data_IF_188251682277
#
_entry.id   IF_188251682277
#
_cell.length_a   1.000
_cell.length_b   1.000
_cell.length_c   1.000
_cell.angle_alpha   90.00
_cell.angle_beta   90.00
_cell.angle_gamma   90.00
#
_symmetry.space_group_name_H-M   'P 1'
#
loop_
_entity.id
_entity.type
_entity.pdbx_description
1 polymer ?
#
# COMPACT_ATOMS: atom_id res chain seq x y z
N UNK A 1 -5.61 -24.06 -3.48
CA UNK A 1 -4.61 -23.77 -1.94
C UNK A 1 -5.64 -24.02 -0.43
N UNK A 2 -6.04 -24.05 -0.25
CA UNK A 2 -7.49 -24.48 0.37
C UNK A 2 -8.66 -25.49 0.21
N UNK A 3 -8.33 -26.60 0.97
CA UNK A 3 -8.88 -27.82 0.50
C UNK A 3 -10.41 -27.59 1.07
N UNK A 4 -11.39 -27.98 0.00
CA UNK A 4 -13.05 -27.30 0.38
C UNK A 4 -13.28 -25.79 0.34
N UNK A 5 -12.71 -25.14 -0.17
CA UNK A 5 -12.97 -23.73 -0.16
C UNK A 5 -13.54 -23.25 -1.98
N UNK A 6 -14.74 -22.79 -2.19
CA UNK A 6 -15.39 -22.44 -3.38
C UNK A 6 -16.20 -21.91 -3.06
N UNK A 7 -16.13 -21.12 -4.33
CA UNK A 7 -17.19 -20.17 -4.22
C UNK A 7 -17.79 -19.71 -5.94
N UNK A 8 -19.19 -19.55 -6.14
CA UNK A 8 -19.57 -19.18 -8.08
C UNK A 8 -20.65 -17.92 -7.74
N UNK A 9 -20.88 -17.97 -8.80
CA UNK A 9 -21.67 -16.65 -9.44
C UNK A 9 -21.98 -16.68 -10.73
N UNK A 10 -22.60 -15.90 -11.10
CA UNK A 10 -23.33 -15.76 -12.62
C UNK A 10 -22.16 -14.34 -13.08
N UNK A 11 -21.68 -14.13 -12.65
CA UNK A 11 -20.31 -12.98 -13.08
C UNK A 11 -19.13 -13.30 -12.13
N UNK A 12 -17.79 -13.01 -13.11
CA UNK A 12 -16.68 -12.89 -12.00
C UNK A 12 -16.68 -12.19 -10.77
N UNK A 13 -17.23 -11.01 -10.48
CA UNK A 13 -17.18 -10.04 -9.70
C UNK A 13 -17.89 -10.92 -8.29
N UNK A 14 -19.31 -11.78 -8.56
CA UNK A 14 -19.72 -12.27 -7.79
C UNK A 14 -18.82 -13.39 -7.41
N UNK A 15 -18.07 -14.75 -8.12
CA UNK A 15 -17.60 -15.64 -7.83
C UNK A 15 -16.79 -15.09 -6.99
N UNK A 16 -16.19 -13.91 -7.00
CA UNK A 16 -14.84 -13.46 -6.15
C UNK A 16 -15.60 -13.29 -4.77
N UNK A 17 -16.49 -12.36 -4.84
CA UNK A 17 -16.96 -11.93 -3.50
C UNK A 17 -17.96 -13.40 -2.49
N UNK A 18 -18.33 -14.36 -3.20
CA UNK A 18 -18.89 -15.34 -2.48
C UNK A 18 -17.98 -16.34 -2.51
N UNK A 19 -16.43 -16.51 -3.34
CA UNK A 19 -15.36 -17.41 -2.66
C UNK A 19 -14.52 -16.70 -1.38
N UNK A 20 -14.65 -15.28 -1.47
CA UNK A 20 -13.92 -14.46 -0.45
C UNK A 20 -14.70 -14.55 0.70
N UNK A 21 -15.81 -14.49 0.94
CA UNK A 21 -17.03 -15.07 2.12
C UNK A 21 -16.72 -16.39 2.52
N UNK A 22 -16.85 -17.28 1.89
CA UNK A 22 -16.35 -18.77 1.80
C UNK A 22 -14.94 -19.11 2.46
N UNK A 23 -13.97 -18.38 1.82
CA UNK A 23 -12.50 -18.46 2.74
C UNK A 23 -12.65 -17.70 3.96
N UNK A 24 -13.59 -16.93 4.63
CA UNK A 24 -12.98 -16.29 5.30
C UNK A 24 -14.04 -17.32 6.57
N UNK A 25 -15.18 -17.73 5.78
CA UNK A 25 -15.89 -18.77 7.01
C UNK A 25 -14.95 -20.37 7.67
N UNK A 26 -14.36 -20.36 6.28
CA UNK A 26 -13.45 -22.01 6.66
C UNK A 26 -12.36 -21.50 7.54
N UNK A 27 -11.71 -20.33 7.06
CA UNK A 27 -10.76 -19.82 7.87
C UNK A 27 -10.83 -19.60 9.52
N UNK A 28 -11.92 -19.12 10.14
CA UNK A 28 -12.92 -19.20 11.41
C UNK A 28 -13.26 -20.43 11.82
N UNK A 29 -13.47 -20.84 10.67
CA UNK A 29 -13.36 -22.50 11.46
C UNK A 29 -12.19 -23.01 11.82
N UNK A 30 -11.55 -23.30 10.46
CA UNK A 30 -10.24 -23.87 11.33
C UNK A 30 -9.42 -23.05 12.56
N UNK A 31 -9.88 -22.15 12.79
CA UNK A 31 -9.48 -21.30 14.16
C UNK A 31 -10.37 -21.98 15.76
N UNK A 32 -11.60 -22.50 15.04
CA UNK A 32 -12.39 -22.55 16.41
C UNK A 32 -11.94 -23.92 16.60
N UNK A 33 -11.79 -24.88 15.89
CA UNK A 33 -11.38 -26.19 15.55
C UNK A 33 -9.41 -26.46 16.20
N UNK A 34 -8.56 -25.52 16.32
CA UNK A 34 -7.45 -25.60 16.44
C UNK A 34 -6.84 -26.28 15.46
N UNK A 35 -7.32 -26.18 14.01
CA UNK A 35 -6.46 -26.83 13.10
C UNK A 35 -5.49 -25.48 12.30
N UNK A 36 -4.89 -25.99 12.05
CA UNK A 36 -3.86 -25.16 11.20
C UNK A 36 -4.22 -24.86 10.08
N UNK A 37 -3.94 -23.55 10.07
CA UNK A 37 -4.68 -22.74 8.55
C UNK A 37 -3.16 -23.27 7.28
N UNK A 38 -3.87 -23.94 5.76
CA UNK A 38 -3.06 -24.19 5.35
C UNK A 38 -2.22 -22.56 4.46
N UNK A 39 -0.95 -22.96 4.06
CA UNK A 39 -0.04 -21.90 3.74
C UNK A 39 -0.77 -21.79 2.03
N UNK A 40 -0.46 -20.02 2.54
CA UNK A 40 -1.09 -19.80 0.84
C UNK A 40 0.08 -19.99 -0.42
N UNK A 41 0.04 -20.31 -1.50
CA UNK A 41 1.25 -20.74 -2.31
C UNK A 41 0.94 -19.26 -3.46
N UNK A 42 1.90 -19.05 -4.01
CA UNK A 42 2.55 -18.27 -4.77
C UNK A 42 1.47 -18.47 -6.41
N UNK A 43 1.26 -17.45 -6.97
CA UNK A 43 0.72 -17.61 -8.87
C UNK A 43 1.76 -18.56 -9.08
N UNK A 44 2.89 -18.04 -9.54
CA UNK A 44 3.90 -18.70 -9.71
C UNK A 44 4.45 -20.31 -9.50
N UNK A 45 4.10 -20.87 -8.29
CA UNK A 45 3.92 -21.76 -8.03
C UNK A 45 2.57 -22.75 -8.03
N UNK A 46 1.50 -22.04 -8.51
CA UNK A 46 0.61 -22.90 -8.57
C UNK A 46 0.40 -22.90 -10.49
N UNK A 47 1.08 -21.82 -11.20
CA UNK A 47 1.25 -21.82 -12.28
C UNK A 47 1.87 -23.55 -12.79
N UNK A 48 3.11 -23.60 -11.69
CA UNK A 48 4.08 -24.82 -12.65
C UNK A 48 3.82 -25.99 -11.95
N UNK A 49 2.64 -26.42 -11.01
CA UNK A 49 2.06 -27.56 -10.40
C UNK A 49 1.39 -28.33 -11.72
N UNK A 50 2.07 -28.83 -12.09
CA UNK A 50 1.36 -30.07 -13.62
C UNK A 50 -0.02 -30.94 -12.52
N UNK A 51 -0.17 -30.84 -11.14
CA UNK A 51 -1.09 -31.92 -10.39
C UNK A 51 -2.36 -30.94 -10.20
N UNK A 52 -2.19 -29.40 -10.55
CA UNK A 52 -2.95 -27.96 -10.01
C UNK A 52 -4.29 -28.72 -11.06
N UNK A 53 -3.71 -28.97 -12.21
CA UNK A 53 -5.05 -29.20 -13.56
C UNK A 53 -5.46 -28.18 -14.13
N UNK A 54 -4.63 -26.97 -13.65
CA UNK A 54 -4.87 -25.34 -14.04
C UNK A 54 -4.93 -25.17 -16.05
N UNK A 55 -5.73 -24.96 -16.06
CA UNK A 55 -5.59 -24.17 -17.97
C UNK A 55 -5.57 -22.92 -18.05
N UNK A 56 -4.72 -22.20 -18.78
CA UNK A 56 -4.36 -20.92 -18.34
C UNK A 56 -5.11 -20.69 -19.84
N UNK A 57 -5.44 -21.51 -21.01
CA UNK A 57 -6.49 -20.61 -22.10
C UNK A 57 -8.09 -20.44 -21.53
N UNK A 58 -8.32 -21.13 -20.71
CA UNK A 58 -10.00 -21.33 -20.32
C UNK A 58 -9.83 -20.26 -19.05
N UNK A 59 -8.61 -20.50 -17.83
CA UNK A 59 -8.94 -20.31 -16.44
C UNK A 59 -7.93 -19.27 -15.91
N UNK A 60 -8.18 -18.37 -14.86
CA UNK A 60 -7.57 -16.95 -14.25
C UNK A 60 -6.92 -17.67 -12.78
N UNK A 61 -6.33 -17.20 -12.64
CA UNK A 61 -5.96 -16.79 -11.27
C UNK A 61 -5.64 -16.08 -10.88
N UNK A 62 -6.48 -15.83 -9.19
CA UNK A 62 -6.62 -14.21 -8.31
C UNK A 62 -6.20 -15.05 -7.02
N UNK A 63 -6.14 -13.91 -6.27
CA UNK A 63 -5.02 -13.67 -5.09
C UNK A 63 -7.07 -13.14 -4.35
N UNK A 64 -6.94 -14.43 -3.37
CA UNK A 64 -7.84 -13.82 -1.89
C UNK A 64 -7.49 -13.88 -0.99
N UNK A 65 -7.69 -12.30 -1.00
CA UNK A 65 -7.39 -11.86 0.78
C UNK A 65 -8.00 -12.42 1.67
N UNK A 66 -6.99 -13.27 2.41
CA UNK A 66 -7.60 -13.73 3.65
C UNK A 66 -7.66 -12.43 4.87
N UNK A 67 -9.13 -11.79 4.84
CA UNK A 67 -9.33 -11.09 6.12
C UNK A 67 -9.62 -11.40 7.02
N UNK A 68 -9.23 -11.72 8.14
CA UNK A 68 -9.59 -12.58 9.47
C UNK A 68 -9.85 -10.98 10.50
N UNK A 69 -10.96 -10.87 11.06
CA UNK A 69 -11.44 -10.78 11.98
C UNK A 69 -10.97 -11.40 13.46
N UNK A 70 -9.82 -11.31 13.97
CA UNK A 70 -8.84 -11.70 14.78
C UNK A 70 -9.21 -10.85 16.08
N UNK A 71 -10.55 -9.89 15.67
CA UNK A 71 -10.48 -8.72 16.69
C UNK A 71 -11.32 -9.27 17.43
N UNK A 72 -10.88 -10.12 18.56
CA UNK A 72 -11.00 -9.86 20.09
C UNK A 72 -10.39 -8.62 20.51
N UNK A 73 -11.03 -7.86 20.80
CA UNK A 73 -10.98 -6.47 21.28
C UNK A 73 -9.96 -6.75 22.37
N UNK A 74 -8.71 -6.14 22.73
CA UNK A 74 -7.92 -6.30 24.13
C UNK A 74 -7.80 -4.68 24.41
N UNK A 75 -7.49 -4.07 25.92
CA UNK A 75 -7.49 -3.09 26.58
C UNK A 75 -5.58 -3.14 26.36
N UNK A 76 -5.63 -1.75 26.07
CA UNK A 76 -4.12 -0.95 26.22
C UNK A 76 -4.08 -0.05 26.91
N UNK A 77 -3.41 0.20 27.45
CA UNK A 77 -3.25 1.57 27.86
C UNK A 77 -1.97 2.31 27.48
N UNK A 78 -2.16 3.16 26.38
CA UNK A 78 -1.28 4.12 26.06
C UNK A 78 -0.98 5.79 26.40
N UNK A 79 0.06 6.10 26.55
CA UNK A 79 -0.11 7.09 26.48
C UNK A 79 0.05 8.75 25.17
N UNK A 80 -0.05 9.40 25.29
CA UNK A 80 0.14 10.60 24.06
C UNK A 80 -0.32 11.95 24.56
N UNK A 81 -0.06 12.79 23.76
CA UNK A 81 -0.27 14.30 24.02
C UNK A 81 -1.54 14.70 24.07
N UNK A 82 -2.45 15.32 24.73
CA UNK A 82 -3.42 15.64 24.88
C UNK A 82 -4.55 16.50 23.93
N UNK A 83 -3.71 17.30 23.10
CA UNK A 83 -3.93 17.65 21.98
C UNK A 83 -4.23 16.74 20.64
N UNK A 84 -3.24 15.82 20.19
CA UNK A 84 -3.48 14.89 19.81
C UNK A 84 -4.44 13.79 20.16
N UNK A 85 -4.91 13.61 21.18
CA UNK A 85 -5.86 12.88 21.20
C UNK A 85 -7.54 13.32 21.62
N UNK A 86 -7.35 14.69 21.39
CA UNK A 86 -8.89 15.62 21.24
C UNK A 86 -9.09 15.35 19.52
N UNK A 87 -7.96 15.86 18.87
CA UNK A 87 -7.83 15.97 17.49
C UNK A 87 -8.55 14.17 16.78
N UNK A 88 -8.11 12.67 17.61
CA UNK A 88 -8.23 11.88 17.20
C UNK A 88 -10.25 11.36 17.78
N UNK A 89 -10.43 12.01 18.55
CA UNK A 89 -12.02 12.17 18.80
C UNK A 89 -12.59 12.83 18.07
N UNK A 90 -12.47 14.12 17.63
CA UNK A 90 -13.24 14.64 17.03
C UNK A 90 -13.25 14.38 15.47
N UNK A 91 -12.11 13.45 15.11
CA UNK A 91 -12.08 12.87 13.95
C UNK A 91 -13.07 12.00 14.04
N UNK A 92 -12.67 10.67 14.89
CA UNK A 92 -13.57 9.35 15.17
C UNK A 92 -14.78 10.13 15.11
N UNK A 93 -15.51 10.91 15.65
CA UNK A 93 -16.63 11.59 15.75
C UNK A 93 -17.13 12.11 14.43
N UNK A 94 -16.22 12.75 13.72
CA UNK A 94 -16.70 13.41 12.46
C UNK A 94 -16.95 12.31 11.58
N UNK A 95 -16.21 11.09 12.03
CA UNK A 95 -16.52 9.69 10.79
C UNK A 95 -17.26 8.28 11.31
N UNK A 96 -17.89 8.98 12.77
CA UNK A 96 -19.23 8.60 13.41
C UNK A 96 -18.63 6.91 13.55
N UNK A 97 -17.44 6.71 14.06
CA UNK A 97 -16.73 5.76 14.24
C UNK A 97 -16.23 5.80 15.98
N UNK A 98 -16.17 4.98 16.81
CA UNK A 98 -15.37 5.10 18.03
C UNK A 98 -13.37 5.19 17.63
N UNK A 99 -13.03 5.83 18.96
CA UNK A 99 -12.08 6.39 19.15
C UNK A 99 -10.62 5.11 18.76
N UNK A 100 -11.22 3.38 19.47
CA UNK A 100 -10.49 2.66 19.39
C UNK A 100 -10.58 1.70 17.68
N UNK A 101 -11.76 1.73 17.09
CA UNK A 101 -11.88 1.64 15.28
C UNK A 101 -11.01 2.83 14.98
N UNK A 102 -10.98 4.04 14.72
CA UNK A 102 -10.60 4.96 14.40
C UNK A 102 -8.99 4.72 14.16
N UNK A 103 -7.94 4.49 15.58
CA UNK A 103 -6.92 4.21 16.06
C UNK A 103 -6.29 3.08 15.41
N UNK A 104 -7.28 1.57 15.62
CA UNK A 104 -6.88 0.51 15.10
C UNK A 104 -6.90 0.21 13.28
N UNK A 105 -7.94 1.09 12.40
CA UNK A 105 -7.90 1.43 10.90
C UNK A 105 -6.78 2.23 10.89
N UNK A 106 -6.28 3.14 11.11
CA UNK A 106 -4.64 3.92 10.78
C UNK A 106 -3.53 3.04 11.20
N UNK A 107 -3.70 2.47 12.39
CA UNK A 107 -2.50 1.18 12.43
C UNK A 107 -2.65 0.20 11.42
N UNK A 108 -3.81 -0.12 11.07
CA UNK A 108 -4.09 -1.40 10.13
C UNK A 108 -3.56 -1.27 8.78
N UNK A 109 -3.56 0.40 8.76
CA UNK A 109 -3.25 1.13 7.63
C UNK A 109 -2.12 1.38 7.19
N UNK A 110 -1.38 1.52 8.43
CA UNK A 110 0.19 1.75 8.48
C UNK A 110 0.99 -0.37 8.30
N UNK A 111 0.50 -1.20 9.02
CA UNK A 111 0.85 -2.47 9.13
C UNK A 111 0.51 -3.25 7.51
N UNK A 112 -0.17 -2.82 6.63
CA UNK A 112 -0.59 -3.69 6.04
C UNK A 112 0.50 -3.70 4.90
N UNK A 113 1.10 -4.51 4.39
CA UNK A 113 2.49 -5.14 3.52
C UNK A 113 1.90 -4.56 2.08
N UNK A 114 0.53 -4.78 1.89
CA UNK A 114 -0.33 -4.85 0.66
C UNK A 114 -0.23 -3.29 -0.02
N UNK A 115 -0.22 -2.51 0.71
CA UNK A 115 -0.63 -0.78 0.11
C UNK A 115 0.94 -0.20 0.00
N UNK A 116 2.20 -0.58 0.60
CA UNK A 116 3.51 -0.30 0.38
C UNK A 116 3.85 -0.60 -1.39
N UNK A 117 3.42 -1.02 -2.16
CA UNK A 117 3.47 -1.76 -3.49
C UNK A 117 3.11 -0.71 -4.23
N UNK A 118 1.54 0.03 -3.88
CA UNK A 118 0.98 1.17 -4.48
C UNK A 118 1.34 2.36 -5.03
N UNK A 119 2.36 2.90 -3.27
CA UNK A 119 2.62 3.92 -3.03
C UNK A 119 3.95 4.50 -3.48
N UNK A 120 4.54 3.93 -4.36
CA UNK A 120 6.28 4.11 -5.12
C UNK A 120 5.73 5.19 -5.91
N UNK A 121 4.24 5.66 -6.10
CA UNK A 121 4.24 7.08 -6.61
C UNK A 121 4.19 8.57 -5.72
N UNK A 122 5.32 8.70 -5.68
CA UNK A 122 5.82 9.83 -4.60
C UNK A 122 5.28 11.07 -5.38
N UNK A 123 4.35 11.43 -5.34
CA UNK A 123 3.41 12.94 -5.77
C UNK A 123 4.28 14.02 -5.26
N UNK A 124 5.40 14.26 -5.71
CA UNK A 124 6.12 15.49 -4.93
C UNK A 124 5.27 16.64 -6.12
N UNK A 125 4.40 17.33 -4.62
CA UNK A 125 4.52 19.18 -5.39
C UNK A 125 5.28 19.29 -5.74
N UNK A 126 5.31 20.01 -7.16
CA UNK A 126 6.16 20.52 -8.27
C UNK A 126 6.94 19.97 -8.35
N UNK A 127 6.74 20.08 -9.85
CA UNK A 127 8.30 19.93 -10.38
C UNK A 127 8.20 17.94 -11.07
N UNK A 128 7.57 17.67 -12.15
CA UNK A 128 7.50 16.34 -13.20
C UNK A 128 9.03 15.78 -13.36
N UNK A 129 10.39 15.66 -13.10
CA UNK A 129 11.49 15.47 -13.30
C UNK A 129 11.72 14.28 -12.11
N UNK A 130 11.60 12.84 -12.70
CA UNK A 130 11.95 12.12 -11.89
C UNK A 130 13.57 11.66 -11.82
N UNK A 131 14.44 11.75 -10.58
CA UNK A 131 15.87 12.23 -10.94
C UNK A 131 16.19 10.79 -10.35
N UNK A 132 15.48 10.06 -9.57
CA UNK A 132 16.14 8.75 -9.34
C UNK A 132 15.02 7.52 -9.32
N UNK A 133 15.43 6.29 -10.35
CA UNK A 133 14.48 4.89 -9.84
C UNK A 133 15.42 4.01 -9.01
N UNK A 134 14.77 3.08 -8.20
CA UNK A 134 15.48 1.95 -7.80
C UNK A 134 15.49 0.52 -8.45
N UNK A 135 16.67 0.24 -8.67
CA UNK A 135 17.05 -1.31 -9.25
C UNK A 135 16.39 -2.60 -8.51
N UNK A 136 16.47 -3.76 -8.86
CA UNK A 136 15.83 -4.92 -8.73
C UNK A 136 15.91 -5.40 -7.30
N UNK A 137 17.73 -4.42 -6.77
CA UNK A 137 17.81 -4.89 -5.26
C UNK A 137 17.60 -3.78 -4.30
N UNK A 138 16.78 -3.00 -4.72
CA UNK A 138 15.76 -1.91 -3.71
C UNK A 138 16.85 -0.79 -3.83
N UNK A 139 18.52 -0.89 -4.73
CA UNK A 139 19.66 0.42 -4.27
C UNK A 139 18.72 1.37 -5.51
N UNK A 140 19.27 2.89 -4.87
CA UNK A 140 18.64 3.61 -5.70
C UNK A 140 20.11 4.23 -6.38
N UNK A 141 19.45 4.48 -7.81
CA UNK A 141 20.26 5.05 -8.83
C UNK A 141 19.63 5.95 -9.24
N UNK A 142 20.52 7.27 -9.64
CA UNK A 142 20.32 8.56 -10.06
C UNK A 142 20.13 8.50 -11.72
N UNK A 143 19.17 8.52 -12.31
CA UNK A 143 18.79 8.73 -13.82
C UNK A 143 19.15 10.07 -13.93
N UNK A 144 20.64 10.56 -14.34
CA UNK A 144 20.84 11.81 -15.16
C UNK A 144 19.98 11.58 -16.68
N UNK A 145 19.61 12.89 -16.97
CA UNK A 145 19.00 12.87 -17.91
C UNK A 145 19.59 12.61 -19.48
N UNK A 146 19.01 12.00 -20.21
CA UNK A 146 19.79 12.42 -21.62
C UNK A 146 19.51 13.75 -22.11
N UNK A 147 20.32 14.65 -21.88
CA UNK A 147 20.20 15.85 -22.28
C UNK A 147 21.79 16.33 -22.55
N UNK A 148 22.30 15.75 -23.89
CA UNK A 148 23.13 16.04 -24.40
C UNK A 148 22.78 17.31 -25.90
N UNK A 149 22.81 17.83 -26.07
CA UNK A 149 23.49 18.67 -27.23
C UNK A 149 22.25 18.90 -28.02
N UNK A 150 21.28 20.30 -27.53
CA UNK A 150 21.31 21.13 -28.75
C UNK A 150 21.17 22.41 -28.28
N UNK A 151 21.79 23.07 -28.95
CA UNK A 151 22.99 24.48 -29.09
C UNK A 151 21.21 25.48 -28.90
N UNK A 152 21.52 26.81 -28.15
CA UNK A 152 21.21 28.33 -28.78
C UNK A 152 20.85 29.16 -27.74
N UNK A 153 22.49 29.91 -27.09
CA UNK A 153 23.02 30.58 -26.88
C UNK A 153 22.11 31.82 -27.32
N UNK A 154 21.20 32.46 -25.69
CA UNK A 154 21.39 33.66 -25.52
C UNK A 154 22.22 34.40 -24.46
N UNK A 155 23.17 35.64 -25.10
CA UNK A 155 23.89 36.48 -23.62
C UNK A 155 23.08 36.34 -22.91
N UNK A 156 23.10 36.51 -21.42
CA UNK A 156 22.77 37.86 -20.14
C UNK A 156 24.43 38.65 -19.88
N UNK A 157 23.91 39.84 -20.57
CA UNK A 157 24.80 41.40 -19.98
C UNK A 157 24.52 40.87 -18.84
N UNK A 158 25.89 40.88 -17.45
CA UNK A 158 25.46 40.96 -16.25
C UNK A 158 25.56 42.51 -15.83
N UNK A 159 25.08 42.87 -14.69
CA UNK A 159 25.33 44.27 -14.17
C UNK A 159 26.82 44.18 -13.63
N UNK A 160 27.59 44.88 -13.90
CA UNK A 160 28.69 45.49 -12.96
C UNK A 160 28.01 46.69 -12.29
N UNK A 161 28.84 46.46 -10.96
CA UNK A 161 28.91 47.17 -9.89
C UNK A 161 28.68 48.72 -10.35
N UNK A 162 28.28 49.56 -9.03
CA UNK A 162 28.91 50.70 -8.32
C UNK A 162 27.79 50.41 -7.26
N UNK A 163 28.91 50.66 -5.76
CA UNK A 163 29.95 51.61 -5.60
C UNK A 163 29.43 52.87 -5.45
N UNK A 164 29.33 52.98 -3.83
CA UNK A 164 29.36 54.47 -2.99
C UNK A 164 28.69 54.49 -1.71
N UNK A 165 29.88 54.66 -1.26
CA UNK A 165 30.10 54.77 0.69
C UNK A 165 29.50 56.15 1.26
N UNK A 166 28.66 56.03 2.06
CA UNK A 166 28.86 57.60 3.23
C UNK A 166 28.50 56.99 4.69
N UNK A 167 29.51 57.30 5.03
CA UNK A 167 29.10 57.66 6.67
C UNK A 167 28.78 58.52 7.50
N UNK A 168 28.38 58.20 8.36
CA UNK A 168 28.31 59.26 9.77
C UNK A 168 27.48 60.39 10.18
N UNK A 169 26.81 60.31 11.00
CA UNK A 169 26.11 61.18 12.24
C UNK A 169 24.80 62.15 11.63
#
# INVERSE_FOLDING_TARGET
>A
DFPGCHGGGATPEEALADVTSALRELVAHYHDNEREVPRPRSIDEVRRDAAAEYDSASESLVMIPVVLDRARPVRANISMDAGMLEAIDEEAQRRGVTRSSFLASAAMDKISPYRDTASTAHRGSKSGTLHAARDRKGQVKDIQTNKRAHARHVKRRGPGGSGESRKEK
#
